data_IF_822446733657
#
_entry.id   IF_822446733657
#
_cell.length_a   1.000
_cell.length_b   1.000
_cell.length_c   1.000
_cell.angle_alpha   90.00
_cell.angle_beta   90.00
_cell.angle_gamma   90.00
#
_symmetry.space_group_name_H-M   'P 1'
#
loop_
_entity.id
_entity.type
_entity.pdbx_description
1 polymer ?
#
# COMPACT_ATOMS: atom_id res chain seq x y z
N UNK A 1 -27.88 -41.55 -29.91
CA UNK A 1 -28.75 -40.35 -28.83
C UNK A 1 -28.29 -39.12 -29.42
N UNK A 2 -27.15 -38.60 -28.68
CA UNK A 2 -26.46 -37.37 -28.44
C UNK A 2 -25.77 -37.45 -29.26
N UNK A 3 -24.87 -38.20 -30.27
CA UNK A 3 -24.58 -37.90 -31.49
C UNK A 3 -25.41 -37.88 -32.45
N UNK A 4 -26.77 -38.27 -33.03
CA UNK A 4 -27.42 -37.96 -33.48
C UNK A 4 -28.18 -36.67 -33.47
N UNK A 5 -28.27 -36.19 -32.32
CA UNK A 5 -28.73 -34.76 -32.29
C UNK A 5 -27.48 -33.46 -32.30
N UNK A 6 -26.29 -33.72 -31.75
CA UNK A 6 -25.11 -33.24 -32.39
C UNK A 6 -24.46 -33.04 -34.39
N UNK A 7 -25.03 -34.14 -34.63
CA UNK A 7 -25.07 -34.23 -35.99
C UNK A 7 -26.40 -33.45 -36.89
N UNK A 8 -27.24 -34.12 -36.70
CA UNK A 8 -28.43 -32.91 -37.07
C UNK A 8 -28.72 -31.09 -36.26
N UNK A 9 -27.79 -31.48 -35.19
CA UNK A 9 -27.45 -29.61 -34.88
C UNK A 9 -26.27 -29.11 -35.84
N UNK A 10 -25.18 -29.69 -36.43
CA UNK A 10 -24.49 -29.70 -37.02
C UNK A 10 -24.70 -29.35 -38.46
N UNK A 11 -26.03 -30.02 -39.07
CA UNK A 11 -26.55 -30.15 -40.31
C UNK A 11 -27.68 -28.75 -40.31
N UNK A 12 -28.23 -28.43 -39.17
CA UNK A 12 -28.87 -27.19 -39.11
C UNK A 12 -27.91 -25.70 -38.57
N UNK A 13 -26.92 -25.81 -38.48
CA UNK A 13 -25.53 -24.77 -38.38
C UNK A 13 -25.12 -24.85 -39.66
N UNK A 14 -24.77 -25.70 -40.15
CA UNK A 14 -24.16 -25.23 -41.52
C UNK A 14 -25.17 -25.37 -42.50
N UNK A 15 -26.53 -25.43 -42.87
CA UNK A 15 -27.68 -24.48 -43.81
C UNK A 15 -27.60 -23.01 -43.39
N UNK A 16 -27.61 -23.24 -41.86
CA UNK A 16 -28.15 -21.40 -41.53
C UNK A 16 -26.53 -20.76 -42.15
N UNK A 17 -25.58 -21.05 -41.89
CA UNK A 17 -24.41 -20.66 -42.81
C UNK A 17 -24.72 -20.36 -44.05
N UNK A 18 -24.88 -21.27 -44.96
CA UNK A 18 -25.21 -21.43 -46.22
C UNK A 18 -26.10 -20.51 -46.42
N UNK A 19 -27.23 -20.42 -45.80
CA UNK A 19 -27.83 -19.61 -46.38
C UNK A 19 -27.52 -17.96 -45.49
N UNK A 20 -26.73 -17.55 -44.70
CA UNK A 20 -26.15 -16.31 -44.02
C UNK A 20 -24.67 -16.19 -45.44
N UNK A 21 -24.01 -16.72 -45.55
CA UNK A 21 -23.28 -16.52 -46.64
C UNK A 21 -23.59 -16.36 -48.22
N UNK A 22 -24.61 -17.35 -48.46
CA UNK A 22 -25.15 -17.20 -49.69
C UNK A 22 -26.33 -15.87 -49.94
N UNK A 23 -26.37 -15.15 -48.41
CA UNK A 23 -27.44 -13.80 -48.72
C UNK A 23 -26.72 -12.88 -49.66
N UNK A 24 -25.52 -13.01 -50.20
CA UNK A 24 -24.54 -12.08 -50.68
C UNK A 24 -25.33 -11.55 -52.56
N UNK A 25 -25.86 -13.10 -52.96
CA UNK A 25 -26.44 -12.73 -54.04
C UNK A 25 -27.70 -12.54 -53.82
N UNK A 26 -28.92 -11.88 -53.05
CA UNK A 26 -30.05 -11.38 -53.09
C UNK A 26 -29.64 -10.09 -53.09
N UNK A 27 -31.06 -9.35 -53.09
CA UNK A 27 -31.32 -8.47 -53.06
C UNK A 27 -31.15 -7.75 -51.58
N UNK A 28 -30.80 -6.54 -51.84
CA UNK A 28 -30.13 -5.54 -50.39
C UNK A 28 -30.81 -5.46 -49.63
N UNK A 29 -32.24 -5.63 -49.75
CA UNK A 29 -33.40 -5.53 -48.93
C UNK A 29 -33.83 -7.25 -48.03
N UNK A 30 -33.11 -8.28 -48.87
CA UNK A 30 -33.13 -9.69 -48.60
C UNK A 30 -31.86 -9.99 -47.85
N UNK A 31 -30.73 -9.54 -47.70
CA UNK A 31 -29.41 -9.91 -47.11
C UNK A 31 -29.37 -9.52 -45.84
N UNK A 32 -28.92 -10.10 -44.77
CA UNK A 32 -28.79 -9.79 -43.14
C UNK A 32 -27.84 -9.18 -42.94
N UNK A 33 -28.13 -7.79 -42.20
CA UNK A 33 -27.51 -6.93 -42.12
C UNK A 33 -26.44 -7.38 -40.84
N UNK A 34 -25.49 -6.99 -41.03
CA UNK A 34 -23.97 -6.82 -40.59
C UNK A 34 -23.88 -6.74 -39.14
N UNK A 35 -24.99 -6.34 -38.80
CA UNK A 35 -25.27 -5.95 -37.03
C UNK A 35 -26.30 -7.31 -37.09
N UNK A 36 -27.05 -7.71 -37.62
CA UNK A 36 -27.81 -9.06 -37.35
C UNK A 36 -26.94 -10.30 -37.50
N UNK A 37 -26.07 -10.39 -38.48
CA UNK A 37 -24.87 -11.44 -38.11
C UNK A 37 -24.03 -10.95 -36.96
N UNK A 38 -23.64 -10.30 -36.30
CA UNK A 38 -22.81 -9.74 -35.35
C UNK A 38 -23.70 -10.16 -34.12
N UNK A 39 -24.85 -10.27 -33.97
CA UNK A 39 -25.47 -9.99 -32.93
C UNK A 39 -26.49 -11.65 -32.94
N UNK A 40 -25.93 -12.58 -33.72
CA UNK A 40 -26.39 -13.65 -33.83
C UNK A 40 -24.84 -14.57 -33.09
N UNK A 41 -23.85 -14.06 -33.76
CA UNK A 41 -22.63 -14.56 -33.39
C UNK A 41 -22.03 -14.15 -31.78
N UNK A 42 -22.63 -13.18 -31.43
CA UNK A 42 -22.40 -12.86 -29.58
C UNK A 42 -23.46 -13.87 -28.77
N UNK A 43 -24.88 -14.10 -29.55
CA UNK A 43 -26.07 -14.90 -29.01
C UNK A 43 -25.37 -16.68 -29.00
N UNK A 44 -24.55 -17.07 -29.77
CA UNK A 44 -24.13 -18.07 -30.74
C UNK A 44 -22.34 -18.39 -29.00
N UNK A 45 -21.98 -17.20 -29.01
CA UNK A 45 -20.94 -17.20 -28.13
C UNK A 45 -21.53 -17.52 -26.39
N UNK A 46 -22.63 -16.66 -26.22
CA UNK A 46 -23.33 -17.12 -25.07
C UNK A 46 -24.02 -18.32 -24.71
N UNK A 47 -24.82 -19.04 -25.64
CA UNK A 47 -24.94 -20.01 -25.26
C UNK A 47 -23.72 -21.36 -25.43
N UNK A 48 -22.79 -21.35 -26.07
CA UNK A 48 -21.02 -21.98 -25.83
C UNK A 48 -21.15 -21.70 -24.64
N UNK A 49 -21.09 -20.51 -23.78
CA UNK A 49 -20.85 -20.51 -22.63
C UNK A 49 -21.75 -21.42 -21.73
N UNK A 50 -22.70 -21.22 -21.98
CA UNK A 50 -24.06 -21.49 -20.82
C UNK A 50 -23.96 -23.00 -21.02
N UNK A 51 -23.59 -23.73 -22.51
CA UNK A 51 -23.46 -25.19 -22.38
C UNK A 51 -21.83 -25.86 -21.75
N UNK A 52 -21.64 -24.74 -21.30
CA UNK A 52 -20.15 -25.41 -20.75
C UNK A 52 -18.66 -25.60 -21.47
N UNK A 53 -18.88 -25.40 -22.66
CA UNK A 53 -17.99 -25.84 -23.43
C UNK A 53 -16.45 -24.20 -23.34
N UNK A 54 -16.72 -23.50 -22.44
CA UNK A 54 -15.97 -21.87 -22.78
C UNK A 54 -16.01 -22.06 -21.40
N UNK A 55 -14.76 -21.84 -20.20
CA UNK A 55 -14.47 -21.63 -19.15
C UNK A 55 -14.12 -20.48 -19.11
N UNK A 56 -14.59 -19.70 -17.76
CA UNK A 56 -14.09 -17.96 -17.61
C UNK A 56 -12.68 -18.72 -16.87
N UNK A 57 -11.99 -17.45 -16.57
CA UNK A 57 -10.66 -17.41 -15.94
C UNK A 57 -10.85 -17.91 -14.06
N UNK A 58 -11.82 -17.55 -13.65
CA UNK A 58 -12.33 -17.77 -12.31
C UNK A 58 -12.80 -18.88 -12.14
N UNK A 59 -12.97 -19.55 -13.35
CA UNK A 59 -13.37 -21.13 -12.86
C UNK A 59 -12.51 -22.40 -13.09
N UNK A 60 -11.33 -21.87 -13.71
CA UNK A 60 -10.45 -22.86 -14.17
C UNK A 60 -10.15 -23.59 -13.20
N UNK A 61 -9.67 -23.29 -11.95
CA UNK A 61 -9.21 -23.91 -10.92
C UNK A 61 -10.38 -25.52 -10.21
N UNK A 62 -11.54 -25.06 -10.74
CA UNK A 62 -12.92 -26.50 -11.32
C UNK A 62 -11.94 -27.49 -12.17
N UNK A 63 -11.20 -27.17 -13.04
CA UNK A 63 -10.72 -28.27 -13.99
C UNK A 63 -8.98 -28.37 -13.53
N UNK A 64 -8.51 -27.39 -13.00
CA UNK A 64 -6.80 -27.44 -13.13
C UNK A 64 -7.23 -27.44 -11.38
N UNK A 65 -7.10 -27.77 -10.34
CA UNK A 65 -7.59 -27.90 -8.90
C UNK A 65 -6.36 -26.88 -8.18
N UNK A 66 -4.70 -27.36 -8.81
CA UNK A 66 -3.82 -26.64 -8.14
C UNK A 66 -3.57 -25.01 -9.09
N UNK A 67 -4.56 -24.58 -9.85
CA UNK A 67 -4.61 -23.16 -10.21
C UNK A 67 -4.88 -22.00 -8.89
N UNK A 68 -4.00 -20.87 -9.14
CA UNK A 68 -3.74 -20.04 -8.46
C UNK A 68 -4.68 -18.83 -8.63
N UNK A 69 -4.49 -18.13 -8.22
CA UNK A 69 -4.86 -16.55 -8.62
C UNK A 69 -4.81 -16.13 -10.07
N UNK A 70 -5.59 -15.92 -10.55
CA UNK A 70 -5.77 -15.18 -12.10
C UNK A 70 -4.31 -15.97 -13.00
N UNK A 71 -4.80 -17.20 -13.04
CA UNK A 71 -3.97 -18.31 -13.81
C UNK A 71 -4.24 -18.13 -15.26
N UNK A 72 -5.03 -17.41 -15.96
CA UNK A 72 -5.21 -17.09 -17.51
C UNK A 72 -4.24 -16.51 -18.08
N UNK A 73 -3.51 -15.49 -17.71
CA UNK A 73 -2.59 -14.61 -18.64
C UNK A 73 -1.40 -15.65 -18.65
N UNK A 74 -0.94 -16.57 -17.32
CA UNK A 74 0.36 -17.11 -17.48
C UNK A 74 -0.02 -18.36 -18.24
N UNK A 75 -1.03 -18.64 -18.38
CA UNK A 75 -1.42 -20.32 -19.28
C UNK A 75 -1.76 -19.64 -20.56
N UNK A 76 -1.90 -18.67 -21.15
CA UNK A 76 -1.73 -18.08 -22.30
C UNK A 76 0.09 -18.11 -22.75
N UNK A 77 0.89 -17.44 -21.85
CA UNK A 77 1.83 -16.91 -22.01
C UNK A 77 2.97 -18.06 -22.11
N UNK A 78 2.91 -19.10 -20.97
CA UNK A 78 4.16 -20.13 -20.88
C UNK A 78 3.52 -21.22 -21.46
N UNK A 79 2.22 -21.96 -21.62
CA UNK A 79 2.25 -22.86 -21.99
C UNK A 79 1.21 -22.65 -23.29
N UNK A 80 1.14 -21.30 -24.22
CA UNK A 80 1.37 -20.70 -25.79
C UNK A 80 -0.38 -21.45 -25.62
N UNK A 81 -1.04 -21.34 -25.43
CA UNK A 81 -2.69 -21.73 -25.28
C UNK A 81 -3.29 -21.13 -26.11
N UNK A 82 -3.17 -21.46 -27.01
CA UNK A 82 -4.72 -20.30 -27.79
C UNK A 82 -5.49 -20.21 -28.34
N UNK A 83 -6.46 -21.57 -28.32
CA UNK A 83 -7.65 -21.60 -27.94
C UNK A 83 -8.38 -20.74 -26.45
N UNK A 84 -8.58 -19.63 -27.13
CA UNK A 84 -8.84 -18.53 -25.98
C UNK A 84 -9.79 -17.29 -26.37
N UNK A 85 -10.71 -16.84 -25.62
CA UNK A 85 -10.93 -15.40 -26.06
C UNK A 85 -11.06 -15.07 -24.89
N UNK A 86 -11.07 -13.12 -25.08
CA UNK A 86 -11.48 -12.40 -24.41
C UNK A 86 -12.19 -11.57 -24.08
N UNK A 87 -13.55 -11.09 -23.12
CA UNK A 87 -14.84 -10.55 -22.86
C UNK A 87 -14.30 -9.46 -21.52
N UNK A 88 -14.33 -8.50 -22.28
CA UNK A 88 -14.06 -7.17 -20.77
C UNK A 88 -13.05 -7.78 -20.37
N UNK A 89 -13.19 -7.67 -19.18
CA UNK A 89 -11.63 -7.86 -18.80
C UNK A 89 -11.17 -9.39 -18.20
N UNK A 90 -12.02 -9.95 -18.45
CA UNK A 90 -12.18 -11.54 -18.69
C UNK A 90 -11.68 -12.24 -19.53
N UNK A 91 -11.17 -13.44 -19.01
CA UNK A 91 -10.56 -14.67 -20.41
C UNK A 91 -11.00 -15.30 -19.88
N UNK A 92 -12.13 -16.40 -21.45
CA UNK A 92 -12.45 -17.56 -21.21
C UNK A 92 -11.83 -18.59 -22.42
N UNK A 93 -11.36 -19.97 -21.93
CA UNK A 93 -10.81 -20.89 -22.43
C UNK A 93 -11.75 -21.79 -22.75
N UNK A 94 -11.28 -23.00 -23.96
CA UNK A 94 -12.16 -24.09 -24.02
C UNK A 94 -11.68 -25.27 -23.33
N UNK A 95 -13.01 -25.66 -22.91
CA UNK A 95 -12.78 -26.94 -21.71
C UNK A 95 -12.10 -27.90 -22.16
N UNK A 96 -12.07 -28.86 -23.49
CA UNK A 96 -11.72 -29.96 -23.80
C UNK A 96 -9.62 -29.43 -24.08
N UNK A 97 -9.19 -28.36 -24.14
CA UNK A 97 -7.91 -27.72 -24.64
C UNK A 97 -7.47 -27.47 -22.93
N UNK A 98 -8.68 -27.18 -21.84
CA UNK A 98 -7.88 -26.98 -20.67
C UNK A 98 -7.90 -28.14 -19.81
N UNK A 99 -8.58 -29.43 -20.06
CA UNK A 99 -8.89 -30.77 -19.42
C UNK A 99 -7.10 -31.06 -20.11
N UNK A 100 -7.21 -31.29 -21.79
CA UNK A 100 -5.83 -31.68 -22.10
C UNK A 100 -4.52 -31.22 -21.32
N UNK A 101 -4.60 -29.51 -21.37
CA UNK A 101 -3.63 -29.27 -20.24
C UNK A 101 -3.47 -29.89 -18.80
N UNK A 102 -4.86 -29.58 -18.12
CA UNK A 102 -4.21 -30.48 -16.63
C UNK A 102 -4.19 -31.26 -16.84
N UNK A 103 -4.13 -33.11 -18.30
CA UNK A 103 -3.60 -34.21 -17.76
C UNK A 103 -2.08 -34.16 -18.40
N UNK A 104 -2.29 -33.21 -18.93
CA UNK A 104 -0.36 -33.14 -19.45
C UNK A 104 0.54 -32.25 -17.33
N UNK A 105 -0.10 -31.77 -17.60
CA UNK A 105 0.67 -30.96 -15.96
C UNK A 105 0.56 -32.30 -14.86
N UNK A 106 -0.79 -32.94 -14.92
CA UNK A 106 -0.91 -34.23 -14.30
C UNK A 106 0.28 -35.47 -14.10
N UNK A 107 0.79 -35.76 -15.56
CA UNK A 107 1.56 -36.43 -16.38
C UNK A 107 3.15 -36.22 -15.54
N UNK A 108 3.38 -34.54 -15.97
CA UNK A 108 4.31 -34.01 -15.51
C UNK A 108 4.62 -33.91 -14.19
N UNK A 109 4.07 -34.38 -13.32
CA UNK A 109 3.87 -34.28 -11.88
C UNK A 109 3.85 -32.72 -11.57
N UNK A 110 3.29 -31.09 -12.45
CA UNK A 110 3.22 -30.23 -12.43
C UNK A 110 2.28 -29.38 -11.61
N UNK A 111 2.64 -28.53 -10.61
CA UNK A 111 2.05 -28.29 -9.42
C UNK A 111 1.52 -26.58 -9.78
N UNK A 112 1.00 -26.10 -11.08
CA UNK A 112 0.05 -25.10 -11.48
C UNK A 112 0.29 -23.86 -11.13
N UNK A 113 0.10 -23.75 -9.79
CA UNK A 113 0.56 -22.44 -8.71
C UNK A 113 2.19 -22.43 -8.53
N UNK A 114 2.42 -23.29 -7.91
CA UNK A 114 4.26 -23.60 -7.53
C UNK A 114 5.40 -23.09 -8.95
N UNK A 115 4.43 -23.38 -10.22
CA UNK A 115 5.62 -23.09 -11.13
C UNK A 115 5.16 -21.29 -11.22
N UNK A 116 3.50 -20.84 -11.29
CA UNK A 116 3.53 -19.33 -11.18
C UNK A 116 4.24 -18.88 -10.67
N UNK A 117 4.46 -19.21 -9.12
CA UNK A 117 5.34 -18.82 -8.19
C UNK A 117 6.93 -18.64 -8.54
N UNK A 118 7.16 -19.83 -9.06
CA UNK A 118 8.38 -19.84 -9.56
C UNK A 118 8.84 -19.05 -10.53
N UNK A 119 8.16 -19.03 -11.71
CA UNK A 119 8.44 -17.75 -12.42
C UNK A 119 8.67 -16.44 -12.73
N UNK A 120 7.75 -15.58 -11.51
CA UNK A 120 7.63 -14.75 -10.77
C UNK A 120 8.98 -14.12 -10.00
N UNK A 121 9.37 -15.43 -9.05
CA UNK A 121 10.57 -15.41 -8.02
C UNK A 121 11.89 -15.07 -9.17
N UNK A 122 11.96 -15.72 -10.45
CA UNK A 122 12.74 -16.02 -10.98
C UNK A 122 12.84 -14.42 -11.58
N UNK A 123 11.55 -13.56 -11.93
CA UNK A 123 11.83 -12.78 -13.05
C UNK A 123 11.92 -11.81 -11.84
N UNK A 124 11.30 -11.44 -10.52
CA UNK A 124 12.36 -10.37 -9.81
C UNK A 124 13.63 -10.70 -9.18
N UNK A 125 14.16 -12.13 -9.45
CA UNK A 125 15.57 -12.24 -9.19
C UNK A 125 16.67 -11.95 -10.41
N UNK A 126 15.78 -12.11 -11.60
CA UNK A 126 16.41 -11.41 -12.85
C UNK A 126 16.50 -9.79 -12.53
N UNK A 127 15.68 -9.43 -12.17
CA UNK A 127 15.25 -7.75 -11.97
C UNK A 127 16.18 -7.09 -11.22
N UNK A 128 16.25 -7.69 -10.25
CA UNK A 128 17.57 -7.24 -8.92
C UNK A 128 18.87 -7.45 -9.80
N UNK A 129 19.50 -8.40 -10.12
CA UNK A 129 20.52 -8.36 -10.99
C UNK A 129 20.83 -7.16 -11.93
N UNK A 130 19.29 -7.64 -12.80
CA UNK A 130 19.65 -5.90 -13.25
C UNK A 130 19.60 -4.79 -12.40
N UNK A 131 19.09 -4.23 -11.75
CA UNK A 131 19.43 -3.32 -10.94
C UNK A 131 20.66 -2.59 -10.33
N UNK A 132 20.89 -4.31 -9.98
CA UNK A 132 22.40 -4.15 -9.09
C UNK A 132 23.45 -3.55 -10.79
N UNK A 133 23.57 -4.51 -11.22
CA UNK A 133 24.62 -4.09 -12.68
C UNK A 133 24.22 -2.59 -13.00
N UNK A 134 23.33 -1.68 -13.04
CA UNK A 134 22.94 -0.58 -13.45
C UNK A 134 23.11 0.34 -12.79
N UNK A 135 24.27 0.15 -11.30
CA UNK A 135 24.44 1.09 -10.40
C UNK A 135 23.72 2.17 -9.97
N UNK A 136 22.17 2.08 -10.39
CA UNK A 136 21.58 3.24 -9.97
C UNK A 136 21.12 3.31 -8.73
N UNK A 137 22.15 4.23 -7.95
CA UNK A 137 21.96 4.86 -6.66
C UNK A 137 20.31 5.43 -7.14
N UNK A 138 19.10 5.51 -6.73
CA UNK A 138 17.81 6.06 -6.64
C UNK A 138 18.36 7.85 -6.53
N UNK A 139 18.04 8.84 -7.34
CA UNK A 139 18.78 9.67 -7.06
C UNK A 139 18.08 10.42 -5.74
N UNK A 140 18.42 10.90 -4.58
CA UNK A 140 17.25 11.46 -3.90
C UNK A 140 16.53 12.52 -4.27
N UNK A 141 15.17 12.38 -4.21
CA UNK A 141 14.44 13.31 -4.49
C UNK A 141 14.78 15.08 -3.45
N UNK A 142 15.69 14.95 -2.38
CA UNK A 142 15.77 16.41 -2.00
C UNK A 142 17.16 16.74 -2.96
N UNK A 143 17.19 18.04 -2.82
CA UNK A 143 18.79 18.48 -3.03
C UNK A 143 19.62 19.38 -1.69
N UNK A 144 20.40 18.65 -1.02
CA UNK A 144 21.01 19.61 0.15
C UNK A 144 21.76 20.88 -0.27
N UNK A 145 21.71 21.95 0.37
CA UNK A 145 22.62 23.13 0.12
C UNK A 145 24.27 22.61 0.41
N UNK A 146 25.00 23.11 -1.01
CA UNK A 146 26.38 23.09 -1.21
C UNK A 146 27.46 23.40 -0.22
N UNK A 147 26.45 24.16 0.75
CA UNK A 147 27.32 24.23 2.03
C UNK A 147 26.80 24.37 3.64
N UNK A 148 26.40 23.29 3.13
CA UNK A 148 25.52 23.02 4.47
C UNK A 148 26.29 21.49 5.28
N UNK A 149 27.21 21.78 6.07
CA UNK A 149 28.24 20.94 7.05
C UNK A 149 28.24 21.08 7.82
N UNK A 150 28.07 19.83 9.05
CA UNK A 150 28.30 19.90 10.53
C UNK A 150 27.93 20.77 11.23
N UNK A 151 26.39 20.73 10.70
CA UNK A 151 24.73 21.37 12.13
C UNK A 151 24.97 20.58 12.77
N UNK A 152 25.64 20.63 13.62
CA UNK A 152 25.97 19.83 15.20
C UNK A 152 25.32 21.20 16.74
N UNK A 153 24.16 20.98 17.18
CA UNK A 153 24.45 21.94 18.56
C UNK A 153 25.15 21.79 19.20
N UNK A 154 26.61 22.76 19.53
CA UNK A 154 27.13 22.84 20.22
C UNK A 154 27.29 22.06 21.71
N UNK A 155 27.10 21.35 22.35
CA UNK A 155 27.68 20.54 23.71
C UNK A 155 27.38 22.40 24.71
N UNK A 156 25.81 21.41 25.70
CA UNK A 156 25.38 23.30 26.07
C UNK A 156 26.58 23.64 27.17
N UNK A 157 26.93 24.47 27.28
CA UNK A 157 27.90 25.18 27.95
C UNK A 157 27.34 25.35 29.62
N UNK A 158 27.11 24.73 30.06
CA UNK A 158 26.37 25.35 31.81
C UNK A 158 27.59 26.01 32.51
N UNK A 159 26.24 26.63 33.06
CA UNK A 159 26.95 27.22 34.38
C UNK A 159 27.42 26.47 35.36
N UNK A 160 28.52 26.62 35.98
CA UNK A 160 29.03 25.76 37.06
C UNK A 160 27.87 25.28 37.91
N UNK A 161 27.68 23.98 38.30
CA UNK A 161 26.56 23.47 39.00
C UNK A 161 26.10 24.19 40.44
N UNK A 162 27.10 24.61 40.72
CA UNK A 162 26.97 25.00 42.44
C UNK A 162 26.59 26.96 42.09
N UNK A 163 26.59 27.29 41.16
CA UNK A 163 26.00 28.86 41.01
C UNK A 163 24.50 28.53 40.51
N UNK A 164 24.20 27.31 39.58
CA UNK A 164 22.81 27.05 39.25
C UNK A 164 21.98 26.70 40.79
N UNK A 165 23.15 25.87 41.62
CA UNK A 165 22.06 25.37 43.26
C UNK A 165 21.60 26.90 43.69
N UNK A 166 22.76 27.91 44.05
CA UNK A 166 22.88 28.99 44.66
C UNK A 166 21.60 29.52 43.97
N UNK A 167 21.20 29.64 42.68
CA UNK A 167 20.55 30.79 42.16
C UNK A 167 18.86 30.21 42.07
N UNK A 168 18.93 28.66 42.27
CA UNK A 168 17.57 27.84 42.77
C UNK A 168 17.18 28.01 44.20
N UNK A 169 18.23 28.46 45.14
CA UNK A 169 18.27 28.71 46.63
C UNK A 169 18.17 29.98 47.16
N UNK A 170 18.19 30.86 46.06
CA UNK A 170 17.84 32.20 46.04
C UNK A 170 16.09 32.22 45.28
N UNK A 171 16.05 31.72 44.37
CA UNK A 171 14.83 31.56 44.00
C UNK A 171 13.56 30.99 45.09
N UNK A 172 14.06 30.34 45.89
CA UNK A 172 13.03 30.10 46.68
C UNK A 172 13.36 30.45 48.09
N UNK A 173 14.07 31.40 48.36
CA UNK A 173 14.00 32.28 49.42
C UNK A 173 12.95 33.61 48.59
N UNK A 174 13.62 33.74 47.67
CA UNK A 174 12.14 35.30 46.95
C UNK A 174 10.69 34.45 47.01
N UNK A 175 10.55 33.41 46.61
CA UNK A 175 9.17 32.38 46.82
C UNK A 175 8.48 32.32 47.68
N UNK A 176 9.35 32.17 49.42
CA UNK A 176 8.87 32.09 50.17
C UNK A 176 8.16 33.99 51.01
N UNK A 177 9.51 35.18 50.45
CA UNK A 177 9.75 36.16 51.31
C UNK A 177 8.66 36.82 50.50
N UNK A 178 8.55 36.61 48.90
CA UNK A 178 7.41 37.40 49.01
C UNK A 178 5.69 36.49 48.52
N UNK A 179 5.83 35.58 49.22
CA UNK A 179 4.58 34.87 49.35
C UNK A 179 3.94 34.16 47.68
N UNK A 180 5.00 34.11 47.14
CA UNK A 180 4.45 33.32 45.94
C UNK A 180 3.66 31.82 46.00
N UNK A 181 3.82 31.73 47.00
CA UNK A 181 2.95 30.09 47.01
C UNK A 181 1.57 30.05 46.85
N UNK A 182 0.94 31.91 46.72
CA UNK A 182 -0.23 31.95 46.83
C UNK A 182 -1.02 32.05 45.16
N UNK A 183 0.35 32.25 44.44
CA UNK A 183 0.32 32.88 43.26
C UNK A 183 0.98 31.47 42.07
N UNK A 184 1.55 30.87 42.29
CA UNK A 184 2.49 29.65 41.48
C UNK A 184 2.44 28.33 42.58
N UNK A 185 1.95 27.33 41.66
CA UNK A 185 2.12 26.01 41.99
C UNK A 185 3.51 25.23 41.36
N UNK A 186 4.56 24.34 42.30
CA UNK A 186 5.31 24.09 42.18
C UNK A 186 4.73 22.32 41.98
N UNK A 187 5.26 21.69 40.84
CA UNK A 187 5.07 20.28 40.64
C UNK A 187 6.17 19.79 40.95
N UNK A 188 6.33 18.58 41.45
CA UNK A 188 6.89 17.54 41.24
C UNK A 188 8.62 18.02 41.98
N UNK A 189 8.58 19.29 42.85
CA UNK A 189 9.74 20.22 42.98
C UNK A 189 10.71 20.53 41.99
N UNK A 190 10.34 20.25 40.98
CA UNK A 190 11.20 20.84 39.48
C UNK A 190 10.26 21.71 38.25
N UNK A 191 9.22 21.76 38.26
CA UNK A 191 8.65 22.94 38.01
C UNK A 191 7.62 23.71 37.93
N UNK A 192 7.65 24.68 38.25
CA UNK A 192 6.48 25.86 38.20
C UNK A 192 5.54 26.11 37.57
N UNK A 193 4.38 26.94 38.07
CA UNK A 193 3.32 27.44 36.66
C UNK A 193 2.46 27.63 37.84
N UNK A 194 2.27 29.19 37.01
CA UNK A 194 1.14 30.37 37.85
C UNK A 194 0.24 29.41 37.80
N UNK A 195 -0.91 29.32 38.98
CA UNK A 195 -2.11 29.31 39.28
C UNK A 195 -3.22 29.72 38.56
N UNK A 196 -3.83 28.88 37.82
CA UNK A 196 -5.17 28.99 36.66
C UNK A 196 -6.43 29.50 37.77
N UNK A 197 -5.88 30.18 38.25
CA UNK A 197 -7.58 31.01 39.28
C UNK A 197 -7.98 31.81 38.50
N UNK A 198 -9.23 31.08 37.65
CA UNK A 198 -10.48 32.24 36.70
C UNK A 198 -10.69 33.22 37.66
N UNK A 199 -10.69 33.49 38.53
CA UNK A 199 -10.66 35.31 39.20
C UNK A 199 -10.52 35.87 39.85
N UNK A 200 -8.45 35.89 39.46
CA UNK A 200 -7.16 36.02 39.70
C UNK A 200 -7.21 36.87 38.70
N UNK A 201 -7.28 36.41 37.49
CA UNK A 201 -6.71 36.94 35.75
C UNK A 201 -7.28 38.61 36.07
N UNK A 202 -8.37 38.92 36.56
CA UNK A 202 -9.21 40.16 36.48
C UNK A 202 -8.48 41.24 37.38
N UNK A 203 -7.91 40.60 38.74
CA UNK A 203 -7.77 41.71 39.60
C UNK A 203 -6.68 41.53 39.86
N UNK A 204 -5.46 40.13 39.18
CA UNK A 204 -4.28 40.74 39.48
C UNK A 204 -2.81 41.62 39.13
N UNK A 205 -2.97 42.71 40.38
CA UNK A 205 -1.70 43.69 39.78
C UNK A 205 -1.15 43.01 38.59
N UNK A 206 -0.48 43.96 37.49
CA UNK A 206 0.27 43.35 36.11
C UNK A 206 1.78 43.19 36.31
N UNK A 207 2.21 44.17 37.52
CA UNK A 207 3.35 44.28 38.47
C UNK A 207 3.80 42.66 39.07
N UNK A 208 2.89 42.06 39.87
CA UNK A 208 2.75 40.55 40.33
C UNK A 208 2.74 39.73 39.15
N UNK A 209 1.98 39.99 38.20
CA UNK A 209 1.55 38.60 37.50
C UNK A 209 2.98 38.53 36.84
N UNK A 210 3.81 39.96 36.20
CA UNK A 210 5.20 39.97 36.41
C UNK A 210 6.22 39.42 36.63
N UNK A 211 6.19 39.03 37.79
CA UNK A 211 7.49 39.00 38.92
C UNK A 211 6.88 37.28 38.60
N UNK A 212 5.21 36.63 38.96
CA UNK A 212 5.16 34.84 38.89
C UNK A 212 5.65 34.69 37.56
N UNK A 213 5.45 35.44 36.34
CA UNK A 213 5.45 35.00 35.10
C UNK A 213 7.66 34.62 35.04
N UNK A 214 8.12 35.38 35.28
CA UNK A 214 9.50 35.84 35.57
C UNK A 214 10.08 34.36 36.17
N UNK A 215 9.52 34.60 37.55
CA UNK A 215 10.13 33.57 38.38
C UNK A 215 10.08 31.99 38.11
N UNK A 216 8.55 31.75 37.86
CA UNK A 216 8.32 30.88 37.00
C UNK A 216 9.38 30.17 36.05
N UNK A 217 9.81 31.15 35.04
CA UNK A 217 10.84 30.98 33.76
C UNK A 217 12.19 30.84 34.55
N UNK A 218 12.62 31.85 35.68
CA UNK A 218 13.85 31.71 35.52
C UNK A 218 14.02 30.10 36.92
N UNK A 219 13.39 29.65 37.49
CA UNK A 219 13.32 28.22 38.15
C UNK A 219 13.22 27.32 37.39
N UNK A 220 12.01 26.98 36.41
CA UNK A 220 12.29 26.31 35.19
C UNK A 220 13.93 26.30 34.42
N UNK A 221 14.22 27.44 34.12
CA UNK A 221 15.40 27.12 33.20
C UNK A 221 16.65 26.47 34.06
N UNK A 222 16.69 26.85 35.46
CA UNK A 222 17.42 26.57 36.44
C UNK A 222 17.29 25.23 36.73
N UNK A 223 16.17 24.79 36.94
CA UNK A 223 16.06 22.83 36.78
C UNK A 223 16.08 22.32 35.90
N UNK A 224 16.15 22.96 34.80
CA UNK A 224 16.06 21.87 33.63
C UNK A 224 17.32 22.28 33.01
N UNK A 225 18.76 23.64 33.31
CA UNK A 225 19.94 23.26 33.11
C UNK A 225 21.06 22.53 34.38
N UNK A 226 19.87 21.75 35.75
CA UNK A 226 20.06 21.32 36.64
C UNK A 226 19.89 19.67 35.64
N UNK A 227 18.93 19.04 34.75
CA UNK A 227 18.42 18.24 34.85
C UNK A 227 19.28 17.55 33.64
N UNK A 228 19.92 18.63 32.76
CA UNK A 228 20.83 18.15 31.93
C UNK A 228 22.50 17.91 31.90
N UNK A 229 23.01 19.03 33.46
CA UNK A 229 24.05 18.71 34.03
C UNK A 229 23.88 17.01 34.33
N UNK A 230 22.94 16.66 34.98
CA UNK A 230 22.80 15.37 35.86
C UNK A 230 22.91 14.40 34.45
N UNK A 231 22.11 14.29 33.38
CA UNK A 231 22.32 13.51 32.15
C UNK A 231 23.45 13.53 31.63
N UNK A 232 24.36 14.44 31.55
CA UNK A 232 26.18 14.42 31.14
C UNK A 232 26.71 13.34 31.66
N UNK A 233 26.53 13.77 33.26
CA UNK A 233 27.40 12.86 34.30
C UNK A 233 27.11 11.48 33.82
N UNK A 234 25.16 11.13 33.42
CA UNK A 234 24.97 9.55 33.86
C UNK A 234 25.38 8.75 32.69
N UNK A 235 25.83 9.57 31.55
CA UNK A 235 26.70 9.32 29.93
C UNK A 235 28.22 8.88 29.96
N UNK A 236 28.72 9.50 31.14
CA UNK A 236 30.29 9.12 31.16
C UNK A 236 30.33 8.10 32.26
N UNK A 237 29.58 6.61 32.55
CA UNK A 237 29.41 5.51 32.79
C UNK A 237 30.02 4.69 31.46
N UNK A 238 31.27 4.08 31.51
CA UNK A 238 31.98 3.46 30.95
C UNK A 238 31.04 1.75 29.99
#
# INVERSE_FOLDING_TARGET
MEEDKVYAELKKLRSLLAKVVGTQDLPKRAQFSREAIKKAASEFRKLQTERGEWISESDISKVIRSAGYRPGKFIIEKFGFTNYFKRGKQYFFNRKDLVALNKELKTRKINLETYMKLEVDQEKFQKYLRELKQGKKKRPRFKLPENLENIESQPYNHSPKEKILQHIDDLMREYEKDKLVEFIDIFRGSHAMMKSIYYFDRYLEPAKRKQCDKWCFEFNYAQEALAEIKKIRSEIIY
#
